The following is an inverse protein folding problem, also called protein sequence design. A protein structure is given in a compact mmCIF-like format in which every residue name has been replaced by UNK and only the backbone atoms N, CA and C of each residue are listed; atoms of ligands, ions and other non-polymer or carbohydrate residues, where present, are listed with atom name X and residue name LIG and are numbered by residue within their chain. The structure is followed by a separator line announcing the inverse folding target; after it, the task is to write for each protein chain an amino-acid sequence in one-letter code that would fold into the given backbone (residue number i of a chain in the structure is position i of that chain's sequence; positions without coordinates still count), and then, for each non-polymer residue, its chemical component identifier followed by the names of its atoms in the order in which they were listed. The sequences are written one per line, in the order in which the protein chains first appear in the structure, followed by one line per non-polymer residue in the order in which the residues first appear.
data_IF_038343027324
#
_entry.id   IF_038343027324
#
_cell.length_a   1.000
_cell.length_b   1.000
_cell.length_c   1.000
_cell.angle_alpha   90.00
_cell.angle_beta   90.00
_cell.angle_gamma   90.00
#
_symmetry.space_group_name_H-M   'P 1'
#
loop_
_entity.id
_entity.type
_entity.pdbx_description
1 polymer ?
#
# COMPACT_ATOMS: atom_id res chain seq x y z
N UNK A 1 13.68 16.47 4.38
CA UNK A 1 12.12 16.84 4.24
C UNK A 1 11.96 17.80 3.00
N UNK A 2 12.88 17.50 2.00
CA UNK A 2 13.09 18.17 0.97
C UNK A 2 13.13 17.62 -0.51
N UNK A 3 13.28 16.46 -0.37
CA UNK A 3 13.30 15.36 -1.31
C UNK A 3 12.27 14.68 -1.54
N UNK A 4 12.27 13.81 -2.65
CA UNK A 4 10.72 12.76 -2.49
C UNK A 4 10.75 11.83 -2.23
N UNK A 5 11.66 11.29 -1.84
CA UNK A 5 11.95 10.16 -1.18
C UNK A 5 11.33 10.45 0.62
N UNK A 6 12.09 10.98 1.03
CA UNK A 6 11.47 11.91 2.54
C UNK A 6 10.10 12.00 2.50
N UNK A 7 9.71 12.60 1.38
CA UNK A 7 8.11 12.81 0.76
C UNK A 7 7.04 11.49 1.27
N UNK A 8 7.88 10.03 0.33
CA UNK A 8 7.34 9.12 0.09
C UNK A 8 6.99 9.07 1.78
N UNK A 9 8.32 8.91 2.60
CA UNK A 9 8.31 8.20 3.64
C UNK A 9 7.48 8.80 4.61
N UNK A 10 7.16 9.85 4.81
CA UNK A 10 5.97 10.84 5.37
C UNK A 10 5.22 10.60 5.19
N UNK A 11 4.34 10.56 3.77
CA UNK A 11 3.05 10.45 3.53
C UNK A 11 2.52 8.94 3.81
N UNK A 12 3.37 7.93 3.87
CA UNK A 12 3.45 6.25 4.51
C UNK A 12 2.94 6.80 6.24
N UNK A 13 4.23 7.22 6.93
CA UNK A 13 3.84 7.23 8.42
C UNK A 13 2.74 8.09 8.12
N UNK A 14 2.29 9.10 7.72
CA UNK A 14 0.85 9.64 7.94
C UNK A 14 -0.01 8.36 7.50
N UNK A 15 -0.09 7.90 6.41
CA UNK A 15 -0.97 7.10 6.45
C UNK A 15 -1.69 6.39 7.52
N UNK A 16 -0.51 5.83 8.27
CA UNK A 16 -0.41 4.83 8.85
C UNK A 16 -1.18 5.18 10.65
N UNK A 17 -0.80 5.78 10.84
CA UNK A 17 -1.06 6.93 11.87
C UNK A 17 -2.65 7.22 11.37
N UNK A 18 -2.97 7.54 10.84
CA UNK A 18 -4.69 7.94 10.45
C UNK A 18 -5.37 6.70 10.75
N UNK A 19 -5.02 5.50 9.76
CA UNK A 19 -5.91 4.03 10.03
C UNK A 19 -5.59 3.48 11.33
N UNK A 20 -4.43 3.71 12.05
CA UNK A 20 -4.54 3.77 13.29
C UNK A 20 -5.16 3.95 14.30
N UNK A 21 -5.66 5.23 14.60
CA UNK A 21 -6.81 6.73 14.97
C UNK A 21 -7.81 5.96 14.65
N UNK A 22 -8.51 5.78 13.57
CA UNK A 22 -9.66 5.32 13.02
C UNK A 22 -10.01 3.58 13.61
N UNK A 23 -8.76 3.09 13.53
CA UNK A 23 -8.84 1.77 14.07
C UNK A 23 -9.76 2.20 16.17
N UNK A 24 -8.63 2.82 16.62
CA UNK A 24 -8.36 3.15 17.72
C UNK A 24 -9.94 3.86 18.27
N UNK A 25 -10.49 4.75 17.31
CA UNK A 25 -11.82 5.13 17.36
C UNK A 25 -13.13 4.19 17.32
N UNK A 26 -12.90 3.31 16.39
CA UNK A 26 -13.99 2.41 16.24
C UNK A 26 -14.29 1.48 17.39
N UNK A 27 -15.63 0.99 17.76
CA UNK A 27 -15.93 0.51 18.83
C UNK A 27 -15.46 -1.29 18.51
N UNK A 28 -15.12 -2.01 19.15
CA UNK A 28 -14.54 -3.13 18.86
C UNK A 28 -15.71 -4.29 19.19
N UNK A 29 -16.31 -4.32 17.94
CA UNK A 29 -17.22 -5.29 17.51
C UNK A 29 -16.60 -6.59 16.82
N UNK A 30 -16.97 -7.52 17.49
CA UNK A 30 -16.95 -9.00 16.91
C UNK A 30 -18.01 -9.64 15.66
N UNK A 31 -17.58 -8.82 14.77
CA UNK A 31 -18.92 -9.60 13.65
C UNK A 31 -18.70 -10.70 13.32
N UNK A 32 -18.09 -11.69 13.61
CA UNK A 32 -17.81 -12.86 12.81
C UNK A 32 -18.55 -13.75 13.93
N UNK A 33 -19.37 -15.03 13.98
CA UNK A 33 -19.96 -15.52 14.47
C UNK A 33 -19.16 -16.56 15.27
N UNK A 34 -19.55 -16.90 16.65
CA UNK A 34 -18.60 -18.04 17.50
C UNK A 34 -18.20 -19.32 16.88
N UNK A 35 -17.31 -19.61 17.06
CA UNK A 35 -16.91 -21.28 16.02
C UNK A 35 -16.33 -21.09 14.09
N UNK A 36 -16.42 -19.63 14.28
CA UNK A 36 -15.94 -19.27 12.48
C UNK A 36 -14.47 -19.53 12.98
N UNK A 37 -14.06 -20.46 11.68
CA UNK A 37 -12.32 -20.70 11.27
C UNK A 37 -11.86 -19.94 11.27
N UNK A 38 -10.96 -19.33 12.46
CA UNK A 38 -9.84 -18.03 12.53
C UNK A 38 -8.50 -18.11 11.40
N UNK A 39 -8.44 -19.19 10.84
CA UNK A 39 -7.63 -20.09 9.82
C UNK A 39 -7.92 -18.85 8.19
N UNK A 40 -9.17 -19.16 8.21
CA UNK A 40 -10.29 -18.33 7.08
C UNK A 40 -9.81 -16.94 7.21
N UNK A 41 -10.28 -16.25 7.99
CA UNK A 41 -9.60 -14.22 8.21
C UNK A 41 -8.07 -14.69 8.21
N UNK A 42 -7.42 -15.70 8.32
CA UNK A 42 -6.11 -15.10 8.13
C UNK A 42 -5.75 -15.07 6.97
N UNK A 43 -5.67 -16.14 6.46
CA UNK A 43 -5.43 -16.81 4.68
C UNK A 43 -6.28 -15.32 3.50
N UNK A 44 -7.58 -14.87 4.24
CA UNK A 44 -7.75 -13.74 3.45
C UNK A 44 -6.94 -12.56 3.77
N UNK A 45 -6.54 -12.25 5.11
CA UNK A 45 -5.74 -11.00 4.92
C UNK A 45 -4.09 -11.15 4.15
N UNK A 46 -4.10 -12.72 4.50
CA UNK A 46 -2.42 -13.11 3.77
C UNK A 46 -3.06 -12.98 2.02
N UNK A 47 -4.12 -12.88 1.62
CA UNK A 47 -4.46 -13.38 0.36
C UNK A 47 -4.58 -11.85 -0.29
N UNK A 48 -5.18 -11.00 0.42
CA UNK A 48 -5.77 -9.47 0.50
C UNK A 48 -4.25 -8.61 0.38
N UNK A 49 -3.53 -8.69 1.22
CA UNK A 49 -2.22 -8.45 0.71
C UNK A 49 -1.27 -8.58 -0.04
N UNK A 50 -1.19 -10.07 -0.57
CA UNK A 50 -0.83 -9.97 -1.57
C UNK A 50 -1.51 -9.36 -3.14
N UNK A 51 -2.86 -9.34 -3.24
CA UNK A 51 -3.38 -8.67 -3.85
C UNK A 51 -3.05 -7.85 -4.37
N UNK A 52 -3.06 -6.48 -2.95
CA UNK A 52 -2.50 -5.15 -3.05
C UNK A 52 -1.12 -5.17 -3.93
N UNK A 53 -0.44 -5.70 -3.03
CA UNK A 53 1.22 -6.23 -3.68
C UNK A 53 1.20 -6.08 -5.42
N UNK A 54 0.37 -7.16 -5.96
CA UNK A 54 -0.11 -7.73 -7.34
C UNK A 54 -0.07 -6.55 -7.97
N UNK A 55 -1.34 -5.59 -7.72
CA UNK A 55 -2.04 -4.44 -8.41
C UNK A 55 -1.27 -3.52 -8.23
N UNK A 56 -0.81 -2.85 -7.43
CA UNK A 56 0.10 -1.90 -7.40
C UNK A 56 1.53 -2.14 -7.38
N UNK A 57 2.29 -3.05 -7.45
CA UNK A 57 3.46 -3.40 -7.92
C UNK A 57 3.82 -3.64 -9.52
N UNK A 58 2.25 -4.03 -9.88
CA UNK A 58 2.58 -4.47 -11.71
C UNK A 58 2.04 -3.07 -12.18
N UNK A 59 1.25 -2.24 -11.47
CA UNK A 59 1.23 -0.64 -12.14
C UNK A 59 2.60 -0.20 -11.79
N UNK A 60 3.17 0.18 -10.97
CA UNK A 60 4.26 0.55 -10.93
C UNK A 60 5.60 -0.13 -11.63
N UNK A 61 5.51 -1.19 -11.82
CA UNK A 61 6.56 -1.55 -12.84
C UNK A 61 6.24 -1.93 -14.61
N UNK A 62 5.25 -1.52 -14.51
CA UNK A 62 4.96 -1.35 -15.83
C UNK A 62 4.81 0.16 -16.71
N UNK A 63 4.40 1.00 -15.37
CA UNK A 63 4.23 2.37 -15.83
C UNK A 63 6.22 2.63 -15.83
N UNK A 64 7.05 2.12 -14.73
CA UNK A 64 8.43 2.64 -14.81
C UNK A 64 8.93 2.08 -15.84
N UNK A 65 8.57 1.35 -16.78
CA UNK A 65 9.40 0.30 -17.97
C UNK A 65 8.77 1.70 -19.13
N UNK A 66 7.59 1.62 -19.17
CA UNK A 66 7.16 2.64 -19.97
C UNK A 66 7.67 4.12 -19.92
N UNK A 67 8.32 4.80 -18.46
CA UNK A 67 8.94 6.14 -18.43
C UNK A 67 10.16 6.17 -18.66
N UNK A 68 10.69 5.02 -17.96
CA UNK A 68 12.27 4.76 -18.57
C UNK A 68 13.13 5.57 -19.88
N UNK A 69 12.26 5.06 -20.85
CA UNK A 69 12.99 5.59 -21.96
C UNK A 69 12.75 7.64 -22.20
N UNK A 70 11.31 7.79 -21.68
CA UNK A 70 10.56 9.39 -21.89
C UNK A 70 11.90 9.93 -20.73
N UNK A 71 12.28 9.83 -19.75
CA UNK A 71 12.98 10.01 -18.66
C UNK A 71 14.60 10.26 -19.16
N UNK A 72 14.45 8.90 -19.68
CA UNK A 72 16.13 9.14 -20.07
C UNK A 72 16.60 10.21 -21.45
N UNK A 73 15.16 10.37 -22.50
CA UNK A 73 15.23 11.28 -23.28
C UNK A 73 15.39 12.78 -22.98
N UNK A 74 15.04 12.94 -21.97
CA UNK A 74 14.89 14.17 -21.61
C UNK A 74 15.91 14.58 -20.93
N UNK A 75 16.76 13.86 -20.21
CA UNK A 75 18.03 13.81 -19.46
C UNK A 75 18.97 13.94 -20.03
N UNK A 76 19.19 13.73 -21.36
CA UNK A 76 20.33 14.18 -22.45
C UNK A 76 20.03 15.15 -23.01
N UNK A 77 19.22 15.92 -23.34
CA UNK A 77 18.75 17.50 -23.36
C UNK A 77 19.22 18.79 -22.77
N UNK A 78 19.72 18.26 -21.79
CA UNK A 78 20.58 19.25 -20.56
C UNK A 78 22.04 18.80 -20.57
#
# INVERSE_FOLDING_TARGET
MRDAWSGWLCGGAVFVLLIALVQLGLPDVNEVPDGFPAVVLWRFRESALGMQGVLWGSMGLIFGALATPVLTGRAQKF
#
